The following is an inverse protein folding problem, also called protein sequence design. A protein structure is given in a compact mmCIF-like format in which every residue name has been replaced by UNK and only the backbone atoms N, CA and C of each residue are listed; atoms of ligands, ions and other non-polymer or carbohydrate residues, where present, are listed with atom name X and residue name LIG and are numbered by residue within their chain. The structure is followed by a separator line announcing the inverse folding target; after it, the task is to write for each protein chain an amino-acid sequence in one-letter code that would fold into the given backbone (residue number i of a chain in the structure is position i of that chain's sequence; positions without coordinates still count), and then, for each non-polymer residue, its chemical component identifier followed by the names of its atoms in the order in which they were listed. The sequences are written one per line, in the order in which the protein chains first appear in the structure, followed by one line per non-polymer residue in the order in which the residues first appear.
data_IF_694413675532
#
_entry.id   IF_694413675532
#
_cell.length_a   1.000
_cell.length_b   1.000
_cell.length_c   1.000
_cell.angle_alpha   90.00
_cell.angle_beta   90.00
_cell.angle_gamma   90.00
#
_symmetry.space_group_name_H-M   'P 1'
#
loop_
_entity.id
_entity.type
_entity.pdbx_description
1 polymer ?
#
# COMPACT_ATOMS: atom_id res chain seq x y z
N UNK A 1 5.86 44.54 21.32
CA UNK A 1 5.88 43.02 20.23
C UNK A 1 5.20 43.27 19.23
N UNK A 2 5.24 42.75 17.60
CA UNK A 2 4.78 43.27 16.68
C UNK A 2 4.26 42.13 15.88
N UNK A 3 2.89 41.74 16.36
CA UNK A 3 2.31 40.79 15.59
C UNK A 3 2.23 40.70 13.94
N UNK A 4 3.08 39.77 13.42
CA UNK A 4 2.80 39.36 12.03
C UNK A 4 1.59 38.80 11.94
N UNK A 5 0.90 39.40 11.08
CA UNK A 5 -0.57 38.37 10.44
C UNK A 5 -0.06 38.24 9.11
N UNK A 6 0.04 36.93 8.66
CA UNK A 6 -0.51 36.70 7.05
C UNK A 6 -1.18 36.66 7.02
N UNK A 7 -1.93 37.30 6.31
CA UNK A 7 -3.29 36.81 5.39
C UNK A 7 -2.82 36.32 3.81
N UNK A 8 -3.10 35.14 4.06
CA UNK A 8 -3.26 34.61 2.32
C UNK A 8 -4.28 34.57 2.20
N UNK A 9 -4.43 35.46 0.84
CA UNK A 9 -5.69 35.79 -0.08
C UNK A 9 -5.77 34.63 -1.16
N UNK A 10 -6.26 33.90 -1.00
CA UNK A 10 -6.81 32.73 -2.21
C UNK A 10 -7.64 33.80 -2.86
N UNK A 11 -7.27 34.01 -4.58
CA UNK A 11 -8.20 34.54 -5.46
C UNK A 11 -8.44 33.21 -6.22
N UNK A 12 -9.68 32.66 -6.00
CA UNK A 12 -10.18 31.36 -7.53
C UNK A 12 -10.49 31.91 -8.68
N UNK A 13 -9.72 31.83 -10.00
CA UNK A 13 -10.02 31.43 -10.78
C UNK A 13 -10.04 30.14 -11.79
N UNK A 14 -10.82 29.81 -11.92
CA UNK A 14 -11.64 28.82 -12.21
C UNK A 14 -11.21 28.80 -13.57
N UNK A 15 -10.38 27.81 -14.21
CA UNK A 15 -9.90 27.51 -16.06
C UNK A 15 -9.48 26.41 -15.88
N UNK A 16 -10.18 25.79 -16.86
CA UNK A 16 -9.97 24.17 -16.82
C UNK A 16 -8.64 23.86 -17.70
N UNK A 17 -8.16 23.03 -16.69
CA UNK A 17 -6.81 22.71 -17.10
C UNK A 17 -6.98 21.36 -16.21
N UNK A 18 -7.48 19.96 -16.77
CA UNK A 18 -7.55 18.30 -16.65
C UNK A 18 -6.73 18.05 -17.18
N UNK A 19 -5.80 18.33 -18.67
CA UNK A 19 -5.09 17.71 -19.57
C UNK A 19 -3.58 17.79 -19.35
N UNK A 20 -3.26 18.35 -18.10
CA UNK A 20 -1.89 18.42 -18.19
C UNK A 20 -0.99 17.90 -16.99
N UNK A 21 -1.93 17.31 -15.59
CA UNK A 21 -1.33 16.10 -15.09
C UNK A 21 -0.94 14.62 -15.06
N UNK A 22 -1.39 14.27 -16.17
CA UNK A 22 -1.07 13.01 -16.68
C UNK A 22 0.18 12.72 -17.47
N UNK A 23 0.39 14.30 -18.24
CA UNK A 23 1.22 14.22 -19.20
C UNK A 23 2.60 14.61 -18.47
N UNK A 24 2.44 15.51 -16.98
CA UNK A 24 3.77 15.53 -16.66
C UNK A 24 3.69 14.84 -15.62
N UNK A 25 3.22 13.69 -14.73
CA UNK A 25 3.40 12.53 -14.10
C UNK A 25 4.47 11.30 -15.38
N UNK A 26 3.62 11.57 -16.35
CA UNK A 26 4.00 10.35 -17.24
C UNK A 26 5.77 11.38 -17.78
N UNK A 27 6.26 12.06 -18.25
CA UNK A 27 7.07 13.08 -18.05
C UNK A 27 7.94 12.41 -17.23
N UNK A 28 7.81 12.76 -15.87
CA UNK A 28 8.73 13.04 -14.41
C UNK A 28 8.90 11.13 -14.36
N UNK A 29 7.91 10.35 -14.68
CA UNK A 29 8.03 8.70 -13.87
C UNK A 29 9.03 8.12 -15.60
N UNK A 30 9.40 8.76 -16.36
CA UNK A 30 10.10 8.43 -17.71
C UNK A 30 11.31 8.18 -17.71
N UNK A 31 11.98 8.84 -16.86
CA UNK A 31 13.35 9.24 -17.01
C UNK A 31 14.32 8.38 -16.55
N UNK A 32 15.21 7.94 -17.53
CA UNK A 32 16.38 6.70 -17.48
C UNK A 32 16.99 7.18 -16.62
N UNK A 33 16.71 6.09 -15.74
CA UNK A 33 18.44 5.98 -14.45
C UNK A 33 19.56 5.89 -15.14
N UNK A 34 19.97 7.11 -14.98
CA UNK A 34 21.55 7.25 -15.04
C UNK A 34 22.59 7.05 -14.64
N UNK A 35 23.06 5.97 -14.51
CA UNK A 35 24.07 5.02 -13.36
C UNK A 35 25.37 6.24 -12.99
N UNK A 36 26.03 6.44 -11.85
CA UNK A 36 26.96 6.79 -11.31
C UNK A 36 28.09 6.03 -11.41
N UNK A 37 28.71 6.56 -12.40
CA UNK A 37 30.51 5.87 -12.91
C UNK A 37 31.16 5.98 -11.69
N UNK A 38 31.50 5.01 -11.11
CA UNK A 38 32.28 5.44 -9.71
C UNK A 38 33.57 4.61 -10.13
N UNK A 39 34.66 6.02 -9.91
CA UNK A 39 36.35 5.35 -10.63
C UNK A 39 36.79 4.36 -9.60
N UNK A 40 37.22 3.25 -10.03
CA UNK A 40 38.00 2.00 -9.39
C UNK A 40 39.75 2.23 -8.96
N UNK A 41 40.15 2.74 -7.85
CA UNK A 41 41.42 2.78 -7.83
C UNK A 41 42.22 1.37 -6.75
N UNK A 42 42.44 0.43 -7.62
CA UNK A 42 43.72 -0.68 -7.53
C UNK A 42 44.00 -0.72 -5.98
N UNK A 43 43.97 -1.51 -5.38
CA UNK A 43 44.97 -3.03 -4.86
C UNK A 43 45.02 -4.32 -4.43
N UNK A 44 46.34 -4.43 -5.01
CA UNK A 44 46.60 -5.83 -5.00
C UNK A 44 45.99 -7.13 -3.98
N UNK A 45 46.36 -8.35 -4.39
CA UNK A 45 45.72 -9.51 -3.60
C UNK A 45 46.57 -10.32 -2.66
N UNK A 46 46.14 -10.73 -1.60
CA UNK A 46 46.35 -11.86 -0.58
C UNK A 46 45.27 -13.09 -0.49
N UNK A 47 46.40 -14.50 -0.49
CA UNK A 47 46.48 -15.85 -0.66
C UNK A 47 45.15 -16.50 0.18
N UNK A 48 44.99 -17.45 0.17
CA UNK A 48 44.71 -19.25 0.62
C UNK A 48 43.29 -19.19 0.67
N UNK A 49 42.56 -20.16 0.42
CA UNK A 49 42.95 -21.69 0.55
C UNK A 49 42.07 -22.63 -0.48
N UNK A 50 42.30 -23.35 -0.91
CA UNK A 50 41.43 -24.66 -1.43
C UNK A 50 40.67 -25.45 -0.21
N UNK A 51 39.69 -25.75 -0.75
CA UNK A 51 39.33 -26.95 0.05
C UNK A 51 37.80 -27.62 -0.65
N UNK A 52 37.75 -28.89 -0.86
CA UNK A 52 37.11 -29.40 -2.15
C UNK A 52 35.69 -29.47 -2.05
N UNK A 53 35.38 -29.59 -3.11
CA UNK A 53 33.63 -30.38 -3.14
C UNK A 53 33.58 -30.74 -4.55
N UNK A 54 33.66 -32.32 -4.96
CA UNK A 54 33.01 -32.83 -5.86
C UNK A 54 32.04 -33.65 -5.75
N UNK A 55 30.36 -33.66 -6.45
CA UNK A 55 29.49 -34.41 -6.95
C UNK A 55 28.51 -34.63 -5.47
N UNK A 56 27.10 -34.79 -6.03
CA UNK A 56 25.92 -34.87 -6.95
C UNK A 56 25.02 -35.76 -6.34
N UNK A 57 23.97 -35.74 -6.06
CA UNK A 57 22.77 -36.54 -5.80
C UNK A 57 21.90 -35.83 -5.40
N UNK A 58 20.74 -35.41 -6.15
CA UNK A 58 19.64 -35.78 -7.01
C UNK A 58 18.68 -36.06 -6.66
N UNK A 59 17.68 -35.25 -6.40
CA UNK A 59 16.09 -35.38 -6.18
C UNK A 59 15.78 -34.37 -6.87
N UNK A 60 15.11 -34.85 -8.22
CA UNK A 60 14.58 -33.83 -9.14
C UNK A 60 12.93 -33.97 -8.96
N UNK A 61 12.70 -32.67 -8.20
CA UNK A 61 11.28 -33.07 -8.10
C UNK A 61 10.80 -32.14 -9.40
N UNK A 62 10.26 -32.79 -10.29
CA UNK A 62 9.47 -32.12 -11.66
C UNK A 62 8.29 -31.20 -11.27
N UNK A 63 8.85 -30.24 -11.08
CA UNK A 63 8.10 -29.07 -11.26
C UNK A 63 7.75 -28.11 -12.79
N UNK A 64 6.09 -29.45 -13.13
CA UNK A 64 5.82 -28.91 -14.29
C UNK A 64 5.59 -27.14 -14.46
N UNK A 65 6.56 -26.56 -14.76
CA UNK A 65 6.45 -25.31 -15.05
C UNK A 65 5.97 -24.83 -16.33
N UNK A 66 4.29 -24.65 -16.36
CA UNK A 66 3.91 -23.90 -17.44
C UNK A 66 3.88 -23.03 -16.85
N UNK A 67 3.90 -21.43 -17.80
CA UNK A 67 3.73 -20.32 -17.23
C UNK A 67 1.99 -20.75 -17.17
N UNK A 68 1.20 -20.84 -15.52
CA UNK A 68 0.69 -20.41 -15.00
C UNK A 68 -0.06 -18.48 -15.26
N UNK A 69 -0.56 -18.79 -16.14
CA UNK A 69 -1.22 -17.70 -16.63
C UNK A 69 -1.75 -16.25 -15.69
N UNK A 70 -1.49 -15.20 -15.39
CA UNK A 70 -2.10 -14.34 -14.24
C UNK A 70 -3.68 -14.93 -14.20
N UNK A 71 -4.23 -15.35 -15.87
CA UNK A 71 -5.72 -15.29 -15.81
C UNK A 71 -6.59 -16.05 -15.55
N UNK A 72 -5.35 -17.48 -15.03
CA UNK A 72 -5.70 -18.51 -14.38
C UNK A 72 -6.21 -18.60 -12.87
N UNK A 73 -5.96 -17.64 -12.23
CA UNK A 73 -5.75 -16.85 -10.62
C UNK A 73 -7.49 -16.43 -10.43
N UNK A 74 -7.86 -17.52 -9.49
CA UNK A 74 -9.18 -17.19 -9.30
C UNK A 74 -8.75 -16.04 -7.78
N UNK A 75 -8.91 -14.99 -8.38
CA UNK A 75 -8.53 -13.89 -7.65
C UNK A 75 -9.78 -13.13 -6.54
N UNK A 76 -11.10 -13.39 -6.94
CA UNK A 76 -12.10 -13.83 -6.13
C UNK A 76 -12.84 -14.50 -5.57
N UNK A 77 -12.13 -16.04 -5.69
CA UNK A 77 -12.44 -17.34 -4.93
C UNK A 77 -13.49 -17.39 -5.29
N UNK A 78 -14.33 -17.47 -6.40
CA UNK A 78 -15.52 -17.59 -7.41
C UNK A 78 -15.64 -18.77 -8.11
N UNK A 79 -14.62 -19.44 -8.49
CA UNK A 79 -14.64 -20.72 -9.07
C UNK A 79 -14.89 -21.84 -8.56
N UNK A 80 -14.67 -21.92 -7.49
CA UNK A 80 -15.03 -22.96 -6.40
C UNK A 80 -16.07 -23.71 -6.13
N UNK A 81 -16.41 -24.65 -5.57
CA UNK A 81 -17.66 -25.22 -4.32
C UNK A 81 -18.20 -24.38 -3.62
N UNK A 82 -17.02 -23.79 -3.04
CA UNK A 82 -17.01 -22.59 -1.71
C UNK A 82 -17.34 -21.05 -2.43
N UNK A 83 -17.93 -20.51 -3.71
CA UNK A 83 -17.95 -19.50 -3.95
C UNK A 83 -18.87 -18.88 -3.12
N UNK A 84 -20.12 -19.33 -2.86
CA UNK A 84 -20.55 -18.79 -1.65
C UNK A 84 -20.19 -17.88 -0.32
N UNK A 85 -19.54 -18.91 -0.15
CA UNK A 85 -18.80 -19.18 1.68
C UNK A 85 -17.92 -17.81 1.43
N UNK A 86 -16.74 -18.14 0.63
CA UNK A 86 -15.96 -17.03 0.25
C UNK A 86 -16.64 -15.58 -0.03
N UNK A 87 -17.39 -15.18 -1.19
CA UNK A 87 -18.66 -14.16 -1.58
C UNK A 87 -18.77 -13.36 -0.12
N UNK A 88 -19.35 -14.58 1.11
CA UNK A 88 -20.37 -14.29 2.13
C UNK A 88 -19.04 -13.51 2.97
N UNK A 89 -17.93 -14.14 3.02
CA UNK A 89 -17.07 -14.06 3.81
C UNK A 89 -16.26 -12.26 3.33
N UNK A 90 -15.77 -11.88 2.33
CA UNK A 90 -15.87 -10.95 1.38
C UNK A 90 -16.69 -9.72 2.27
N UNK A 91 -17.96 -9.88 1.94
CA UNK A 91 -18.77 -9.30 2.24
C UNK A 91 -18.74 -8.56 3.73
N UNK A 92 -18.75 -9.86 5.15
CA UNK A 92 -18.37 -9.36 6.29
C UNK A 92 -17.02 -8.41 6.16
N UNK A 93 -15.99 -8.75 5.75
CA UNK A 93 -14.63 -8.24 6.00
C UNK A 93 -14.74 -6.72 5.33
N UNK A 94 -15.38 -6.64 4.37
CA UNK A 94 -15.62 -5.17 3.75
C UNK A 94 -16.70 -4.70 4.87
N UNK A 95 -17.73 -5.22 4.98
CA UNK A 95 -18.33 -4.21 6.30
C UNK A 95 -17.67 -4.04 7.99
N UNK A 96 -16.79 -5.05 8.31
CA UNK A 96 -15.56 -4.88 9.11
C UNK A 96 -15.35 -3.50 9.30
N UNK A 97 -14.28 -3.39 7.59
CA UNK A 97 -13.54 -2.66 7.44
C UNK A 97 -13.77 -1.27 6.89
N UNK A 98 -15.02 -0.71 6.86
CA UNK A 98 -16.19 0.30 6.68
C UNK A 98 -15.11 1.21 6.16
N UNK A 99 -15.28 2.41 5.60
CA UNK A 99 -14.34 4.11 5.40
C UNK A 99 -13.83 4.11 6.59
N UNK A 100 -14.52 3.85 8.11
CA UNK A 100 -13.60 4.62 9.23
C UNK A 100 -12.20 4.22 8.86
N UNK A 101 -11.90 2.52 9.01
CA UNK A 101 -10.68 2.14 9.28
C UNK A 101 -9.74 2.78 8.96
N UNK A 102 -10.11 3.47 7.60
CA UNK A 102 -8.80 4.17 7.59
C UNK A 102 -7.66 4.75 7.78
N UNK A 103 -8.70 5.69 9.05
CA UNK A 103 -8.00 6.23 9.91
C UNK A 103 -7.97 5.91 11.10
N UNK A 104 -9.14 5.18 11.66
CA UNK A 104 -9.30 4.68 12.71
C UNK A 104 -8.77 3.63 12.64
N UNK A 105 -8.37 3.33 13.61
CA UNK A 105 -7.76 1.31 14.54
C UNK A 105 -9.04 0.79 14.73
N UNK A 106 -9.38 -0.16 14.44
CA UNK A 106 -10.54 -0.89 14.60
C UNK A 106 -10.03 -1.92 16.11
N UNK A 107 -11.25 -1.58 16.67
CA UNK A 107 -11.24 -2.60 18.21
C UNK A 107 -10.92 -3.94 18.12
N UNK A 108 -9.83 -4.21 18.73
CA UNK A 108 -9.47 -5.69 18.90
C UNK A 108 -10.78 -6.58 19.34
N UNK A 109 -11.32 -6.29 20.90
CA UNK A 109 -12.06 -6.72 21.31
C UNK A 109 -13.30 -6.71 21.07
N UNK A 110 -13.82 -6.05 20.61
CA UNK A 110 -14.97 -5.60 20.10
C UNK A 110 -15.30 -5.75 18.77
N UNK A 111 -14.34 -5.69 17.81
CA UNK A 111 -14.54 -5.57 16.40
C UNK A 111 -14.05 -6.67 15.80
N UNK A 112 -12.34 -6.81 15.77
CA UNK A 112 -11.79 -7.96 14.86
C UNK A 112 -11.48 -9.53 15.68
N UNK A 113 -11.35 -9.45 16.81
CA UNK A 113 -11.58 -11.03 17.00
C UNK A 113 -12.93 -11.55 17.27
N UNK A 114 -14.10 -10.96 16.95
CA UNK A 114 -15.67 -11.25 16.81
C UNK A 114 -15.40 -11.75 15.39
N UNK A 115 -14.92 -10.40 14.65
CA UNK A 115 -14.94 -10.41 13.37
C UNK A 115 -14.07 -11.79 12.59
N UNK A 116 -13.48 -12.03 13.22
CA UNK A 116 -11.96 -13.30 12.58
C UNK A 116 -12.65 -14.74 13.51
N UNK A 117 -13.32 -14.49 14.41
CA UNK A 117 -14.27 -15.84 14.90
C UNK A 117 -15.73 -16.08 13.92
N UNK A 118 -16.02 -15.48 13.80
CA UNK A 118 -17.27 -15.27 12.68
C UNK A 118 -16.46 -16.16 11.00
N UNK A 119 -15.29 -15.81 11.07
CA UNK A 119 -14.82 -15.86 9.55
C UNK A 119 -14.53 -17.07 9.27
N UNK A 120 -13.81 -17.48 10.83
CA UNK A 120 -13.33 -18.80 10.96
C UNK A 120 -14.36 -20.04 11.21
N UNK A 121 -15.79 -19.65 11.77
CA UNK A 121 -16.89 -20.41 11.59
C UNK A 121 -17.29 -21.18 10.65
N UNK A 122 -17.33 -19.87 9.57
CA UNK A 122 -18.19 -19.88 8.73
C UNK A 122 -16.44 -20.88 7.18
N UNK A 123 -15.69 -20.59 7.32
CA UNK A 123 -14.14 -21.70 6.69
C UNK A 123 -14.51 -22.84 7.67
N UNK A 124 -15.20 -23.20 8.51
CA UNK A 124 -14.95 -24.55 9.46
C UNK A 124 -16.25 -25.50 8.46
N UNK A 125 -17.33 -24.25 7.77
CA UNK A 125 -18.67 -25.04 7.44
C UNK A 125 -17.91 -25.58 5.86
N UNK A 126 -16.54 -25.23 5.24
CA UNK A 126 -16.06 -25.31 3.66
C UNK A 126 -15.74 -26.17 3.77
N UNK A 127 -15.46 -27.68 4.82
CA UNK A 127 -14.55 -29.02 4.33
C UNK A 127 -13.20 -28.71 3.99
N UNK A 128 -12.75 -28.05 3.95
CA UNK A 128 -11.08 -27.81 3.52
C UNK A 128 -10.50 -27.96 2.16
N UNK A 129 -11.44 -28.76 1.67
CA UNK A 129 -10.44 -29.45 0.61
C UNK A 129 -10.40 -28.49 -0.93
N UNK A 130 -11.00 -26.94 -0.78
CA UNK A 130 -11.36 -26.29 -2.20
C UNK A 130 -10.85 -24.67 -1.45
N UNK A 131 -9.32 -24.17 -0.59
CA UNK A 131 -8.91 -23.16 -0.08
C UNK A 131 -8.55 -21.88 -0.98
N UNK A 132 -9.31 -21.12 -1.45
CA UNK A 132 -8.65 -20.06 -2.03
C UNK A 132 -7.47 -19.23 -1.36
N UNK A 133 -6.67 -18.78 -2.53
CA UNK A 133 -5.82 -18.32 -1.74
C UNK A 133 -5.77 -17.49 -1.48
N UNK A 134 -5.65 -16.30 -2.20
CA UNK A 134 -6.48 -14.97 -1.56
C UNK A 134 -7.22 -15.11 -0.73
N UNK A 135 -8.40 -15.62 -0.16
CA UNK A 135 -9.31 -15.39 0.71
C UNK A 135 -8.60 -16.30 2.07
N UNK A 136 -7.68 -16.81 2.22
CA UNK A 136 -6.46 -17.55 2.72
C UNK A 136 -5.79 -16.34 3.11
N UNK A 137 -4.98 -15.23 2.74
CA UNK A 137 -4.21 -14.41 2.64
C UNK A 137 -5.09 -13.53 3.74
N UNK A 138 -6.26 -12.66 3.08
CA UNK A 138 -7.32 -12.14 3.49
C UNK A 138 -7.67 -12.25 5.11
N UNK A 139 -7.95 -13.45 5.34
CA UNK A 139 -8.18 -14.33 7.16
C UNK A 139 -6.78 -14.01 7.63
N UNK A 140 -5.76 -14.72 6.93
CA UNK A 140 -4.64 -14.10 7.80
C UNK A 140 -4.03 -12.73 8.13
N UNK A 141 -4.57 -11.72 7.12
CA UNK A 141 -4.20 -10.20 7.55
C UNK A 141 -5.18 -9.85 8.44
N UNK A 142 -6.82 -10.52 8.40
CA UNK A 142 -7.54 -9.94 9.79
C UNK A 142 -6.94 -10.89 11.56
N UNK A 143 -6.69 -11.78 11.09
CA UNK A 143 -5.73 -12.71 12.06
C UNK A 143 -4.65 -11.74 12.85
N UNK A 144 -3.75 -11.10 11.68
CA UNK A 144 -2.45 -10.63 12.09
C UNK A 144 -3.22 -9.17 12.99
N UNK A 145 -4.12 -8.43 12.71
CA UNK A 145 -4.81 -6.84 13.00
C UNK A 145 -5.46 -7.08 14.48
N UNK A 146 -6.29 -8.72 14.38
CA UNK A 146 -6.68 -9.06 15.61
C UNK A 146 -5.99 -9.61 16.68
N UNK A 147 -4.61 -10.11 16.34
CA UNK A 147 -3.54 -10.29 17.45
C UNK A 147 -2.73 -9.60 17.87
N UNK A 148 -2.63 -8.35 16.88
CA UNK A 148 -1.45 -7.17 17.37
C UNK A 148 -2.09 -5.98 17.93
N UNK A 149 -1.69 -5.80 18.69
CA UNK A 149 -2.39 -4.62 19.67
C UNK A 149 -1.17 -3.46 19.90
N UNK A 150 0.30 -3.79 19.41
CA UNK A 150 1.00 -2.74 19.65
C UNK A 150 2.09 -2.73 18.17
N UNK A 151 2.35 -3.22 17.29
CA UNK A 151 2.82 -3.46 15.78
C UNK A 151 3.51 -4.08 15.46
N UNK A 152 4.55 -5.04 17.09
CA UNK A 152 5.18 -5.71 16.68
C UNK A 152 4.82 -6.96 15.41
N UNK A 153 4.23 -7.62 16.07
CA UNK A 153 3.25 -8.54 15.38
C UNK A 153 3.51 -8.43 13.42
N UNK A 154 2.76 -7.41 13.27
CA UNK A 154 3.10 -6.64 11.90
C UNK A 154 4.45 -6.69 11.16
N UNK A 155 5.03 -6.39 12.15
CA UNK A 155 6.80 -5.78 11.93
C UNK A 155 7.36 -7.27 11.40
N UNK A 156 7.31 -8.26 12.43
CA UNK A 156 7.45 -9.95 12.63
C UNK A 156 6.95 -10.64 11.22
N UNK A 157 5.95 -10.32 10.77
CA UNK A 157 5.07 -11.35 9.56
C UNK A 157 5.46 -10.59 8.86
N UNK A 158 5.82 -8.91 8.31
CA UNK A 158 6.53 -8.68 7.20
C UNK A 158 7.35 -8.82 6.81
N UNK A 159 8.97 -8.42 7.85
CA UNK A 159 10.47 -8.41 7.71
C UNK A 159 10.63 -10.10 7.65
N UNK A 160 9.94 -11.03 8.75
CA UNK A 160 10.33 -12.43 8.62
C UNK A 160 9.61 -13.61 7.94
N UNK A 161 8.22 -12.96 7.38
CA UNK A 161 7.33 -14.45 7.34
C UNK A 161 7.05 -14.30 5.55
N UNK A 162 7.86 -14.90 5.28
CA UNK A 162 7.90 -15.45 3.65
C UNK A 162 6.60 -15.39 2.97
N UNK A 163 6.15 -16.65 3.63
CA UNK A 163 4.67 -17.10 3.05
C UNK A 163 3.40 -16.16 3.43
N UNK A 164 3.48 -14.92 4.09
CA UNK A 164 2.37 -14.22 3.99
C UNK A 164 3.28 -12.92 2.58
N UNK A 165 4.06 -12.24 3.04
CA UNK A 165 4.42 -11.09 2.59
C UNK A 165 4.70 -11.27 0.77
N UNK A 166 5.38 -12.79 0.37
CA UNK A 166 5.49 -12.78 -1.27
C UNK A 166 3.82 -13.05 -1.72
N UNK A 167 2.41 -13.90 -1.03
CA UNK A 167 2.13 -13.29 -2.28
C UNK A 167 0.96 -12.24 -1.74
N UNK A 168 0.86 -11.56 -0.48
CA UNK A 168 0.83 -9.88 -0.34
C UNK A 168 1.84 -9.14 -1.68
N UNK A 169 2.85 -8.95 -1.58
CA UNK A 169 3.79 -8.37 -2.75
C UNK A 169 2.87 -8.51 -4.08
N UNK A 170 2.93 -10.00 -4.24
CA UNK A 170 2.20 -10.33 -5.48
C UNK A 170 0.56 -9.74 -5.75
N UNK A 171 0.03 -9.93 -4.54
CA UNK A 171 -1.17 -8.64 -4.77
C UNK A 171 -1.07 -7.45 -5.70
N UNK A 172 -0.31 -6.74 -4.63
CA UNK A 172 0.48 -5.74 -4.37
C UNK A 172 1.18 -5.21 -5.71
N UNK A 173 1.72 -5.77 -6.34
CA UNK A 173 2.56 -5.54 -7.32
C UNK A 173 1.92 -6.11 -8.65
N UNK A 174 2.14 -7.32 -8.75
CA UNK A 174 1.52 -8.49 -10.06
C UNK A 174 0.33 -7.93 -10.57
N UNK A 175 -0.69 -7.97 -9.77
CA UNK A 175 -2.03 -8.07 -9.99
C UNK A 175 -2.33 -6.78 -10.73
N UNK A 176 -3.09 -6.15 -11.64
CA UNK A 176 -3.12 -5.01 -11.87
C UNK A 176 -4.70 -5.00 -11.40
N UNK A 177 -4.76 -3.46 -10.24
CA UNK A 177 -5.30 -3.43 -9.72
C UNK A 177 -7.00 -2.91 -10.43
N UNK A 178 -7.23 -2.91 -11.58
CA UNK A 178 -8.24 -3.38 -12.42
C UNK A 178 -8.92 -3.94 -12.89
N UNK A 179 -8.02 -5.17 -12.58
CA UNK A 179 -8.65 -6.49 -12.91
C UNK A 179 -9.38 -7.21 -11.78
N UNK A 180 -9.02 -6.64 -10.22
CA UNK A 180 -9.48 -7.22 -9.12
C UNK A 180 -10.29 -6.41 -8.66
N UNK A 181 -11.12 -5.50 -9.22
CA UNK A 181 -12.01 -4.52 -8.32
C UNK A 181 -12.46 -4.92 -6.98
N UNK A 182 -12.08 -4.10 -6.26
CA UNK A 182 -11.27 -4.82 -4.67
C UNK A 182 -13.02 -5.28 -4.45
N UNK A 183 -13.51 -6.85 -4.02
CA UNK A 183 -14.24 -6.98 -2.88
C UNK A 183 -13.42 -7.85 -1.98
N UNK A 184 -12.36 -7.86 -2.15
CA UNK A 184 -11.29 -8.32 -1.08
C UNK A 184 -10.88 -6.79 -0.63
N UNK A 185 -10.89 -6.47 0.87
CA UNK A 185 -10.53 -4.84 1.45
C UNK A 185 -8.90 -4.80 1.51
N UNK A 186 -8.23 -5.30 0.73
CA UNK A 186 -6.47 -5.29 1.05
C UNK A 186 -6.30 -3.78 1.45
N UNK A 187 -6.30 -3.32 1.24
CA UNK A 187 -5.71 -1.54 1.54
C UNK A 187 -6.44 -1.16 3.09
N UNK A 188 -7.81 -1.61 3.14
CA UNK A 188 -7.99 -1.50 4.48
C UNK A 188 -7.52 -2.18 5.46
N UNK A 189 -7.01 -3.90 5.24
CA UNK A 189 -5.81 -4.45 6.24
C UNK A 189 -4.84 -4.03 6.19
N UNK A 190 -4.23 -3.35 5.58
CA UNK A 190 -2.90 -2.25 5.13
C UNK A 190 -3.14 -1.21 5.98
N UNK A 191 -3.88 -0.26 5.95
CA UNK A 191 -4.07 0.97 6.36
C UNK A 191 -4.10 0.58 7.62
N UNK A 192 -5.26 -0.39 8.58
CA UNK A 192 -4.99 -1.30 9.92
C UNK A 192 -3.83 -2.05 10.67
N UNK A 193 -3.01 -2.33 9.59
CA UNK A 193 -1.53 -2.80 9.79
C UNK A 193 -0.75 -1.81 10.06
N UNK A 194 -0.66 -0.87 9.08
CA UNK A 194 -0.22 0.63 9.07
C UNK A 194 0.06 1.75 10.46
N UNK A 195 -1.30 1.55 10.99
CA UNK A 195 -1.33 2.43 12.03
C UNK A 195 -0.65 1.48 13.44
N UNK A 196 -0.88 0.00 13.71
CA UNK A 196 -0.63 -0.74 14.52
C UNK A 196 0.95 -0.56 13.92
N UNK A 197 1.92 -0.63 12.88
CA UNK A 197 3.48 -0.50 12.84
C UNK A 197 3.59 1.01 13.63
N UNK A 198 3.18 1.60 13.22
CA UNK A 198 3.85 2.93 13.93
C UNK A 198 3.57 3.44 15.25
N UNK A 199 3.11 2.34 15.56
CA UNK A 199 3.23 2.52 17.31
C UNK A 199 4.43 1.68 17.51
N UNK A 200 4.65 0.48 16.85
CA UNK A 200 5.62 -0.11 17.20
C UNK A 200 7.10 0.28 16.60
N UNK A 201 7.04 1.44 15.92
CA UNK A 201 8.15 2.43 15.66
C UNK A 201 7.92 2.93 14.30
N UNK A 202 7.62 4.29 14.12
CA UNK A 202 7.90 5.33 13.29
C UNK A 202 9.21 5.03 12.25
N UNK A 203 9.69 5.14 11.01
CA UNK A 203 10.32 5.69 10.38
C UNK A 203 11.37 7.01 10.67
N UNK A 204 12.59 7.13 10.04
CA UNK A 204 13.42 8.63 10.52
C UNK A 204 12.63 9.64 9.70
N UNK A 205 12.62 10.77 10.27
CA UNK A 205 12.17 11.77 9.35
C UNK A 205 12.43 12.15 7.68
N UNK A 206 13.53 11.75 8.06
CA UNK A 206 14.72 11.52 6.34
C UNK A 206 13.92 10.42 5.40
N UNK A 207 14.04 9.15 6.51
CA UNK A 207 12.93 8.19 5.21
C UNK A 207 11.32 8.54 4.97
N UNK A 208 10.82 8.98 5.63
CA UNK A 208 9.94 9.59 5.12
C UNK A 208 9.43 10.94 3.95
N UNK A 209 10.69 11.57 4.25
CA UNK A 209 10.87 12.69 3.07
C UNK A 209 10.58 14.29 3.72
N UNK A 210 10.56 13.86 5.33
CA UNK A 210 9.85 14.69 5.99
C UNK A 210 10.91 15.97 7.11
N UNK A 211 11.77 15.94 6.00
CA UNK A 211 13.52 16.96 6.73
C UNK A 211 13.11 18.06 6.45
N UNK A 212 11.85 19.23 5.89
CA UNK A 212 12.14 20.80 5.68
C UNK A 212 10.95 20.60 6.31
N UNK A 213 10.99 21.70 6.87
CA UNK A 213 9.91 22.41 7.77
C UNK A 213 8.23 22.40 6.84
N UNK A 214 8.46 22.26 5.83
CA UNK A 214 7.31 22.95 4.62
C UNK A 214 6.64 21.45 4.22
N UNK A 215 7.66 20.70 4.37
CA UNK A 215 7.22 19.25 4.10
C UNK A 215 6.44 18.58 5.62
N UNK A 216 6.75 18.95 6.65
CA UNK A 216 6.41 18.86 7.89
C UNK A 216 5.06 19.66 7.93
N UNK A 217 4.96 20.50 7.82
CA UNK A 217 3.91 21.58 8.23
C UNK A 217 2.34 20.78 7.08
N UNK A 218 3.23 20.39 5.37
CA UNK A 218 2.12 19.66 4.99
C UNK A 218 1.51 18.20 5.05
N UNK A 219 2.61 17.62 5.72
CA UNK A 219 1.68 16.64 6.36
C UNK A 219 1.02 16.48 7.85
N UNK A 220 1.06 17.86 8.39
CA UNK A 220 0.40 17.80 9.63
C UNK A 220 -0.93 18.40 8.82
N UNK A 221 -0.92 19.24 7.74
CA UNK A 221 -1.75 19.90 7.56
C UNK A 221 -3.14 18.47 6.64
N UNK A 222 -2.33 17.78 5.91
CA UNK A 222 -3.09 16.64 5.20
C UNK A 222 -3.92 15.55 6.65
N UNK A 223 -2.90 15.59 7.31
CA UNK A 223 -3.43 14.87 9.14
C UNK A 223 -4.80 15.67 9.64
N UNK A 224 -4.58 16.82 9.45
CA UNK A 224 -5.74 17.95 10.08
C UNK A 224 -7.15 17.82 9.40
N UNK A 225 -7.01 18.05 8.17
CA UNK A 225 -8.18 17.73 6.82
C UNK A 225 -8.92 16.10 6.91
N UNK A 226 -7.73 15.22 6.84
CA UNK A 226 -8.40 13.85 7.40
C UNK A 226 -9.32 13.88 8.60
N UNK A 227 -8.65 14.54 10.06
CA UNK A 227 -9.71 14.61 11.38
C UNK A 227 -10.59 15.01 11.15
N UNK A 228 -10.71 16.46 10.45
CA UNK A 228 -11.77 17.23 10.19
C UNK A 228 -12.70 16.84 9.25
N UNK A 229 -12.22 15.24 8.43
CA UNK A 229 -13.37 15.18 7.30
C UNK A 229 -13.49 16.66 5.74
N UNK A 230 -12.51 17.54 5.90
CA UNK A 230 -12.47 18.75 5.14
C UNK A 230 -11.73 17.63 3.23
N UNK A 231 -12.80 17.16 3.11
CA UNK A 231 -12.09 16.57 1.37
C UNK A 231 -11.73 18.14 0.53
N UNK A 232 -12.19 19.03 0.77
CA UNK A 232 -11.74 20.00 -0.47
C UNK A 232 -10.52 20.40 -0.07
N UNK A 233 -10.17 20.80 1.20
CA UNK A 233 -8.95 21.27 1.92
C UNK A 233 -7.56 20.04 1.13
N UNK A 234 -8.14 18.88 1.04
CA UNK A 234 -7.71 17.39 1.45
C UNK A 234 -6.84 18.15 -0.32
N UNK A 235 -8.15 18.00 -0.91
CA UNK A 235 -8.21 18.09 -2.83
C UNK A 235 -7.10 19.03 -2.76
N UNK A 236 -6.81 20.45 -2.48
CA UNK A 236 -6.64 21.67 -2.85
C UNK A 236 -4.87 21.11 -2.01
N UNK A 237 -4.49 20.45 -1.10
CA UNK A 237 -3.53 20.21 -0.51
C UNK A 237 -2.23 19.10 -1.42
N UNK A 238 -3.12 18.18 -1.32
CA UNK A 238 -2.80 17.08 -2.62
C UNK A 238 -2.60 17.38 -4.02
N UNK A 239 -3.35 18.73 -4.39
CA UNK A 239 -3.01 18.82 -5.97
C UNK A 239 -2.05 19.83 -6.10
N UNK A 240 -1.68 20.89 -4.85
CA UNK A 240 -0.53 21.85 -4.68
C UNK A 240 0.73 21.18 -4.56
N UNK A 241 1.18 19.74 -3.57
CA UNK A 241 2.25 18.83 -3.72
C UNK A 241 2.48 18.14 -5.06
N UNK A 242 0.98 18.07 -5.80
CA UNK A 242 1.40 16.79 -7.25
C UNK A 242 1.80 17.92 -8.20
N UNK A 243 1.48 19.71 -8.42
CA UNK A 243 1.86 20.28 -8.66
C UNK A 243 2.86 21.05 -8.99
N UNK A 244 3.78 20.96 -7.43
CA UNK A 244 5.34 20.83 -7.58
C UNK A 244 6.55 19.85 -7.90
N UNK A 245 6.07 18.90 -9.01
CA UNK A 245 6.24 17.57 -9.85
C UNK A 245 7.29 17.28 -9.49
N UNK A 246 8.54 17.04 -10.30
CA UNK A 246 9.64 16.28 -9.71
C UNK A 246 10.29 16.80 -8.25
N UNK A 247 9.84 17.84 -7.94
CA UNK A 247 10.96 18.99 -6.56
C UNK A 247 10.32 17.88 -5.86
N UNK A 248 8.62 17.52 -5.74
CA UNK A 248 8.08 16.66 -4.82
C UNK A 248 8.28 15.43 -4.74
N UNK A 249 8.70 14.72 -5.49
CA UNK A 249 9.13 13.43 -5.55
C UNK A 249 10.52 13.40 -5.43
N UNK A 250 11.26 14.03 -5.58
CA UNK A 250 12.41 13.89 -5.30
C UNK A 250 12.64 14.18 -3.61
N UNK A 251 11.83 15.16 -3.41
CA UNK A 251 11.85 15.50 -1.40
C UNK A 251 11.53 14.33 -0.79
N UNK A 252 10.09 14.04 -0.94
CA UNK A 252 9.12 12.83 -0.74
C UNK A 252 8.45 12.17 -1.34
N UNK A 253 8.82 11.04 -1.78
CA UNK A 253 8.55 10.21 -3.01
C UNK A 253 6.73 9.17 -2.03
N UNK A 254 6.80 9.37 -0.72
CA UNK A 254 6.12 8.41 -0.29
C UNK A 254 4.98 9.53 -0.22
N UNK A 255 5.36 11.08 0.53
CA UNK A 255 4.38 12.42 0.45
C UNK A 255 3.57 12.73 -1.22
N UNK A 256 4.27 12.42 -1.54
CA UNK A 256 4.10 12.45 -3.44
C UNK A 256 3.07 11.33 -3.82
N UNK A 257 3.17 10.00 -3.63
CA UNK A 257 2.39 8.84 -3.59
C UNK A 257 1.26 8.73 -2.95
N UNK A 258 0.97 9.48 -1.80
CA UNK A 258 -0.02 9.89 -0.80
C UNK A 258 -1.04 10.41 -1.12
N UNK A 259 -0.50 11.83 -2.68
CA UNK A 259 -1.26 12.82 -2.80
C UNK A 259 -2.37 12.18 -4.15
N UNK A 260 -1.45 11.25 -4.34
CA UNK A 260 -2.39 10.74 -6.01
C UNK A 260 -3.37 9.75 -5.12
N UNK A 261 -3.15 9.30 -3.99
CA UNK A 261 -4.43 8.27 -3.32
C UNK A 261 -4.89 9.98 -2.73
N UNK A 262 -5.15 10.58 -2.14
CA UNK A 262 -5.50 11.40 -1.76
C UNK A 262 -6.70 12.15 -2.94
N UNK A 263 -5.97 12.35 -3.78
CA UNK A 263 -7.06 13.13 -5.38
C UNK A 263 -7.64 11.89 -5.35
N UNK A 264 -7.25 10.50 -5.48
CA UNK A 264 -8.26 9.48 -6.09
C UNK A 264 -9.11 9.04 -4.76
N UNK A 265 -8.69 9.08 -4.10
CA UNK A 265 -10.20 9.57 -2.62
C UNK A 265 -11.10 10.46 -2.62
N UNK A 266 -10.70 11.71 -3.26
CA UNK A 266 -11.20 12.94 -3.33
C UNK A 266 -12.12 13.32 -4.81
N UNK A 267 -11.67 12.15 -5.71
CA UNK A 267 -12.14 12.55 -7.23
C UNK A 267 -13.43 13.01 -7.17
N UNK A 268 -14.04 13.30 -8.53
CA UNK A 268 -15.14 14.24 -8.28
C UNK A 268 -16.28 12.52 -8.92
N UNK A 269 -15.08 11.83 -9.60
CA UNK A 269 -16.04 10.85 -10.85
C UNK A 269 -15.70 9.74 -10.23
N UNK A 270 -15.69 7.92 -10.37
CA UNK A 270 -15.46 7.16 -10.38
C UNK A 270 -14.47 6.81 -11.26
N UNK A 271 -14.42 7.37 -12.49
CA UNK A 271 -13.32 7.22 -13.42
C UNK A 271 -12.45 7.92 -13.13
N UNK A 272 -12.23 9.48 -13.05
CA UNK A 272 -11.00 9.74 -12.27
C UNK A 272 -10.35 9.24 -11.21
N UNK A 273 -11.30 8.73 -9.93
CA UNK A 273 -10.55 7.76 -9.26
C UNK A 273 -9.84 6.71 -9.76
N UNK A 274 -10.23 6.00 -10.30
CA UNK A 274 -9.32 4.77 -11.44
C UNK A 274 -8.11 5.13 -11.87
N UNK A 275 -8.42 6.30 -12.76
CA UNK A 275 -7.72 6.21 -13.06
C UNK A 275 -6.26 7.04 -12.47
N UNK A 276 -6.53 7.61 -11.37
CA UNK A 276 -5.55 8.03 -10.18
C UNK A 276 -4.77 6.72 -9.46
N UNK A 277 -5.64 5.86 -9.11
CA UNK A 277 -5.50 4.66 -8.29
C UNK A 277 -4.61 3.61 -8.97
N UNK A 278 -4.51 3.45 -10.43
CA UNK A 278 -4.44 2.41 -11.19
C UNK A 278 -2.52 3.40 -11.70
N UNK A 279 -2.74 4.51 -11.59
CA UNK A 279 -1.71 5.36 -11.71
C UNK A 279 -0.56 5.02 -10.44
N UNK A 280 -0.94 5.30 -9.46
CA UNK A 280 -0.69 4.96 -8.08
C UNK A 280 0.34 3.61 -8.09
N UNK A 281 -0.56 2.31 -8.56
CA UNK A 281 -0.25 1.21 -8.31
C UNK A 281 1.27 1.80 -9.28
N UNK A 282 1.47 1.89 -10.57
CA UNK A 282 2.84 2.19 -10.95
C UNK A 282 3.77 2.60 -10.24
N UNK A 283 3.54 3.81 -9.23
CA UNK A 283 4.44 4.24 -8.74
C UNK A 283 4.64 3.71 -7.24
N UNK A 284 3.77 2.72 -6.29
CA UNK A 284 4.16 1.83 -5.77
C UNK A 284 4.81 0.76 -6.54
N UNK A 285 4.94 0.31 -7.68
CA UNK A 285 5.82 -0.79 -7.83
C UNK A 285 7.35 -0.39 -8.23
N UNK A 286 7.71 1.00 -7.85
CA UNK A 286 8.78 1.71 -8.22
C UNK A 286 9.78 1.81 -6.46
N UNK A 287 8.75 2.30 -5.59
CA UNK A 287 8.95 1.82 -4.24
C UNK A 287 9.03 0.83 -3.49
N UNK A 288 8.42 -0.03 -3.61
CA UNK A 288 7.99 -1.25 -2.86
C UNK A 288 8.55 -2.48 -3.85
N UNK A 289 9.31 -3.44 -3.52
CA UNK A 289 9.60 -4.42 -4.48
C UNK A 289 10.56 -5.77 -3.37
N UNK A 290 10.61 -5.09 -2.34
CA UNK A 290 10.81 -6.17 -1.07
C UNK A 290 10.18 -5.92 0.43
N UNK A 291 10.02 -7.01 1.08
CA UNK A 291 9.35 -6.87 2.29
C UNK A 291 9.64 -5.49 3.21
N UNK A 292 11.54 -5.81 2.68
CA UNK A 292 11.90 -3.96 3.89
C UNK A 292 11.14 -2.85 3.56
N UNK A 293 11.07 -3.30 1.64
CA UNK A 293 10.31 -1.61 1.46
C UNK A 293 8.87 -1.73 1.87
N UNK A 294 7.94 -2.53 1.78
CA UNK A 294 6.74 -3.04 2.50
C UNK A 294 6.60 -2.31 4.01
N UNK A 295 7.79 -3.35 4.80
CA UNK A 295 7.64 -2.47 6.14
C UNK A 295 8.00 -1.14 6.07
N UNK A 296 8.98 -0.51 5.36
CA UNK A 296 9.41 1.33 5.74
C UNK A 296 7.63 1.75 5.08
N UNK A 297 7.48 1.13 4.24
CA UNK A 297 6.27 2.50 3.56
C UNK A 297 4.85 1.67 4.86
N UNK A 298 5.52 0.76 5.13
CA UNK A 298 4.10 0.37 6.63
C UNK A 298 4.03 1.43 8.14
N UNK A 299 5.52 1.89 8.17
CA UNK A 299 5.85 2.45 9.40
C UNK A 299 6.08 4.14 8.78
N UNK A 300 5.71 4.53 7.99
CA UNK A 300 5.42 5.62 7.28
C UNK A 300 4.68 6.63 8.19
N UNK A 301 5.13 8.08 8.64
CA UNK A 301 4.03 8.56 9.19
C UNK A 301 2.84 9.39 7.74
N UNK A 302 3.42 9.50 7.06
CA UNK A 302 2.23 9.88 5.55
C UNK A 302 1.35 8.83 6.31
N UNK A 303 -0.28 9.35 5.54
CA UNK A 303 -1.51 8.82 6.03
C UNK A 303 -2.06 8.02 4.51
N UNK A 304 -0.69 7.12 4.20
CA UNK A 304 -0.18 6.67 2.65
C UNK A 304 -1.38 5.27 2.99
N UNK A 305 -1.79 4.28 3.92
CA UNK A 305 -2.52 2.96 3.35
C UNK A 305 -3.91 3.60 3.83
N UNK A 306 -4.05 4.67 4.35
CA UNK A 306 -5.83 4.95 4.80
C UNK A 306 -6.08 6.05 3.55
N UNK A 307 -4.93 6.83 3.12
CA UNK A 307 -5.82 7.21 1.37
C UNK A 307 -5.71 6.36 0.55
N UNK A 308 -4.95 5.45 0.31
CA UNK A 308 -4.93 3.82 -0.07
C UNK A 308 -6.32 3.20 -0.03
N UNK A 309 -6.68 3.13 1.13
CA UNK A 309 -7.99 2.50 1.14
C UNK A 309 -9.31 3.32 0.95
N UNK A 310 -9.15 4.19 1.08
CA UNK A 310 -10.40 5.44 0.25
C UNK A 310 -10.27 5.50 -0.74
N UNK A 311 -9.56 5.84 -1.76
CA UNK A 311 -9.01 5.44 -2.75
C UNK A 311 -9.76 4.12 -3.60
N UNK A 312 -9.16 3.31 -2.93
CA UNK A 312 -10.31 1.85 -3.50
C UNK A 312 -11.39 1.95 -3.18
N UNK A 313 -12.19 2.20 -2.15
CA UNK A 313 -13.21 2.19 -2.14
C UNK A 313 -14.22 2.92 -3.08
N UNK A 314 -13.55 4.64 -3.56
CA UNK A 314 -14.00 5.07 -4.52
C UNK A 314 -14.16 4.44 -5.89
N UNK A 315 -13.37 3.94 -6.21
CA UNK A 315 -13.15 3.30 -7.50
C UNK A 315 -14.51 2.18 -7.75
N UNK A 316 -14.68 1.88 -6.41
CA UNK A 316 -16.20 0.98 -6.73
C UNK A 316 -17.81 1.77 -6.48
N UNK A 317 -17.73 2.87 -5.91
CA UNK A 317 -18.68 3.35 -5.64
C UNK A 317 -19.38 4.12 -6.69
#
# INVERSE_FOLDING_TARGET
MKAFVLVLGVTSAAGEASGGLFDNLRAALGGTVTTPTLDASKEEPSSLTKADAQAQAGAAVQQEGGPSTLEEMDLLCLNNTQAQSWFNIQQKMRYILGADAAFNGLDKANTLEPALYSVLEDMGTTGGKDVCGVGKLMVQLLSICAMDSDGQVVKTQISQNEQLTSPLLTLLLDIPWHSYQPMWPLFGFMAQMSMRRVLAGVNSEMVDGLVSEELQQFASALNMGIIGGDLDALKGLSQAFLDAGEDAINQSPIGFLTSIFTQAAVANTTEEAQALFFESQRVVKKMIFSPADLDTTMSTRWPLWGMAYLASLKTIS
#
